data_IF_713463436674
#
_entry.id   IF_713463436674
#
_cell.length_a   1.000
_cell.length_b   1.000
_cell.length_c   1.000
_cell.angle_alpha   90.00
_cell.angle_beta   90.00
_cell.angle_gamma   90.00
#
_symmetry.space_group_name_H-M   'P 1'
#
loop_
_entity.id
_entity.type
_entity.pdbx_description
1 polymer ?
2 non-polymer ?
3 water ?
#
# COMPACT_ATOMS: atom_id res chain seq x y z
N UNK A 25 18.64 6.41 -20.34
CA UNK A 25 19.90 6.06 -19.61
C UNK A 25 20.56 4.73 -19.95
N UNK A 26 21.72 4.53 -19.34
CA UNK A 26 22.50 3.33 -19.51
C UNK A 26 21.90 2.11 -18.78
N UNK A 27 22.21 0.93 -19.30
CA UNK A 27 21.88 -0.32 -18.62
C UNK A 27 22.24 -0.35 -17.13
N UNK A 28 23.48 -0.04 -16.80
CA UNK A 28 23.97 -0.09 -15.43
C UNK A 28 23.13 0.83 -14.55
N UNK A 29 22.77 2.01 -15.06
CA UNK A 29 21.96 2.96 -14.31
C UNK A 29 20.54 2.47 -14.09
N UNK A 30 19.93 1.90 -15.12
CA UNK A 30 18.65 1.19 -14.95
C UNK A 30 18.63 0.03 -13.97
N UNK A 31 19.53 -0.93 -14.17
CA UNK A 31 19.72 -2.00 -13.21
C UNK A 31 20.03 -1.53 -11.78
N UNK A 32 20.88 -0.55 -11.60
CA UNK A 32 21.15 -0.04 -10.26
C UNK A 32 19.99 0.67 -9.61
N UNK A 33 19.10 1.14 -10.45
CA UNK A 33 17.90 1.80 -10.00
C UNK A 33 16.79 0.82 -9.60
N UNK A 34 16.61 -0.22 -10.42
CA UNK A 34 15.77 -1.36 -10.11
C UNK A 34 16.17 -1.99 -8.80
N UNK A 35 17.45 -1.86 -8.47
CA UNK A 35 18.07 -2.74 -7.49
C UNK A 35 17.36 -2.79 -6.14
N UNK A 36 17.08 -1.60 -5.56
CA UNK A 36 16.32 -1.55 -4.30
C UNK A 36 14.87 -2.04 -4.37
N UNK A 37 14.27 -2.04 -5.55
CA UNK A 37 12.96 -2.68 -5.66
C UNK A 37 13.05 -4.17 -5.88
N UNK A 38 14.14 -4.62 -6.49
CA UNK A 38 14.35 -6.04 -6.49
C UNK A 38 14.52 -6.53 -5.05
N UNK A 39 15.21 -5.76 -4.21
CA UNK A 39 15.37 -6.21 -2.85
C UNK A 39 14.04 -6.25 -2.12
N UNK A 40 13.19 -5.24 -2.33
CA UNK A 40 11.89 -5.22 -1.68
C UNK A 40 11.06 -6.38 -2.17
N UNK A 42 11.61 -9.29 -3.37
CA UNK A 42 12.10 -10.66 -3.25
C UNK A 42 11.58 -11.52 -2.10
N UNK A 43 11.12 -12.72 -2.44
CA UNK A 43 10.47 -13.59 -1.44
C UNK A 43 9.13 -13.10 -0.94
N UNK A 44 8.65 -12.02 -1.54
CA UNK A 44 7.34 -11.37 -1.33
C UNK A 44 6.31 -12.02 -2.28
N UNK A 45 5.03 -11.98 -1.89
CA UNK A 45 3.90 -12.55 -2.63
C UNK A 45 3.06 -11.49 -3.33
N UNK A 46 2.81 -11.73 -4.60
CA UNK A 46 2.05 -10.78 -5.38
C UNK A 46 0.88 -11.53 -5.98
N UNK A 47 -0.34 -11.08 -5.72
CA UNK A 47 -1.52 -11.62 -6.38
C UNK A 47 -1.83 -10.71 -7.57
N UNK A 48 -1.91 -11.32 -8.73
CA UNK A 48 -2.27 -10.53 -9.90
C UNK A 48 -3.68 -10.88 -10.41
N UNK A 49 -4.60 -9.92 -10.30
CA UNK A 49 -5.89 -10.12 -10.98
C UNK A 49 -5.85 -9.68 -12.43
N UNK A 50 -5.95 -10.60 -13.38
CA UNK A 50 -5.73 -10.23 -14.79
C UNK A 50 -7.02 -10.18 -15.60
N UNK A 51 -7.27 -9.04 -16.25
CA UNK A 51 -8.44 -8.89 -17.11
C UNK A 51 -8.25 -9.92 -18.22
N UNK A 52 -9.30 -10.65 -18.61
CA UNK A 52 -9.11 -11.76 -19.53
C UNK A 52 -8.97 -11.36 -20.99
N UNK A 53 -9.23 -10.09 -21.32
CA UNK A 53 -8.87 -9.53 -22.62
C UNK A 53 -7.37 -9.48 -22.88
N UNK A 54 -6.58 -9.52 -21.82
CA UNK A 54 -5.13 -9.43 -21.96
C UNK A 54 -4.59 -10.81 -22.34
N UNK A 55 -5.44 -11.81 -22.18
CA UNK A 55 -4.98 -13.17 -22.39
C UNK A 55 -5.13 -13.64 -23.84
N UNK A 56 -4.99 -12.70 -24.77
CA UNK A 56 -5.40 -12.94 -26.16
C UNK A 56 -4.52 -12.35 -27.24
N UNK A 57 -3.93 -11.18 -26.98
CA UNK A 57 -3.39 -10.40 -28.10
C UNK A 57 -1.94 -10.76 -28.37
N UNK A 58 -1.15 -9.79 -28.80
CA UNK A 58 0.27 -9.75 -28.41
C UNK A 58 0.48 -9.20 -27.01
N UNK A 59 -0.61 -8.96 -26.29
CA UNK A 59 -0.53 -8.50 -24.92
C UNK A 59 -0.22 -9.68 -24.01
N UNK A 60 -0.45 -10.88 -24.52
CA UNK A 60 -0.28 -12.12 -23.79
C UNK A 60 1.21 -12.49 -23.73
N UNK A 61 1.88 -12.38 -24.87
CA UNK A 61 3.27 -12.84 -24.91
C UNK A 61 4.14 -11.92 -24.08
N UNK A 62 3.89 -10.62 -24.24
CA UNK A 62 4.46 -9.57 -23.44
C UNK A 62 4.27 -9.81 -21.93
N UNK A 63 3.08 -10.17 -21.51
CA UNK A 63 2.70 -10.41 -20.09
C UNK A 63 3.30 -11.69 -19.50
N UNK A 64 3.15 -12.79 -20.23
CA UNK A 64 3.80 -14.04 -19.90
C UNK A 64 5.30 -13.86 -19.69
N UNK A 65 5.97 -13.26 -20.66
CA UNK A 65 7.38 -12.84 -20.52
C UNK A 65 7.68 -12.09 -19.23
N UNK A 66 6.92 -11.05 -18.91
CA UNK A 66 7.20 -10.18 -17.75
C UNK A 66 6.96 -10.97 -16.47
N UNK A 67 5.92 -11.81 -16.50
CA UNK A 67 5.64 -12.73 -15.40
C UNK A 67 6.71 -13.78 -15.18
N UNK A 68 7.26 -14.33 -16.26
CA UNK A 68 8.41 -15.19 -16.11
C UNK A 68 9.57 -14.53 -15.41
N UNK A 69 9.77 -13.23 -15.65
CA UNK A 69 10.91 -12.49 -15.12
C UNK A 69 10.70 -12.23 -13.63
N UNK A 70 9.50 -11.79 -13.27
CA UNK A 70 9.11 -11.73 -11.86
C UNK A 70 9.30 -13.04 -11.12
N UNK A 71 8.92 -14.16 -11.72
CA UNK A 71 9.38 -15.41 -11.13
C UNK A 71 10.89 -15.43 -10.89
N UNK A 72 11.66 -15.07 -11.91
CA UNK A 72 13.12 -15.27 -11.86
C UNK A 72 13.73 -14.38 -10.81
N UNK A 73 12.95 -13.40 -10.37
CA UNK A 73 13.39 -12.41 -9.40
C UNK A 73 12.91 -12.86 -8.04
N UNK A 74 12.36 -14.07 -7.93
CA UNK A 74 12.05 -14.53 -6.58
C UNK A 74 10.79 -13.93 -5.97
N UNK A 75 9.87 -13.51 -6.84
CA UNK A 75 8.53 -13.07 -6.42
C UNK A 75 7.60 -14.28 -6.50
N UNK A 76 6.93 -14.59 -5.40
CA UNK A 76 5.84 -15.56 -5.36
C UNK A 76 4.58 -15.02 -6.01
N UNK A 77 4.09 -15.75 -7.00
CA UNK A 77 3.06 -15.25 -7.89
C UNK A 77 1.82 -16.09 -7.79
N UNK A 78 0.70 -15.43 -7.55
CA UNK A 78 -0.61 -16.06 -7.71
C UNK A 78 -1.32 -15.22 -8.72
N UNK A 79 -1.69 -15.88 -9.81
CA UNK A 79 -2.35 -15.21 -10.92
C UNK A 79 -3.80 -15.71 -11.00
N UNK A 80 -4.74 -14.76 -11.11
CA UNK A 80 -6.18 -14.99 -11.30
C UNK A 80 -6.65 -14.22 -12.54
N UNK A 81 -7.44 -14.88 -13.36
CA UNK A 81 -8.00 -14.14 -14.48
C UNK A 81 -9.50 -14.06 -14.33
N UNK A 82 -10.08 -13.06 -14.99
CA UNK A 82 -11.52 -13.00 -15.20
C UNK A 82 -12.01 -13.55 -16.54
N UNK A 83 -13.32 -13.76 -16.60
CA UNK A 83 -13.98 -14.29 -17.80
C UNK A 83 -15.21 -13.52 -18.32
N UNK A 84 -15.55 -12.39 -17.71
CA UNK A 84 -16.79 -11.68 -18.00
C UNK A 84 -16.89 -11.15 -19.42
N UNK A 85 -15.82 -10.53 -19.90
CA UNK A 85 -15.82 -9.93 -21.23
C UNK A 85 -15.87 -11.02 -22.28
N UNK A 86 -15.27 -12.16 -21.97
CA UNK A 86 -15.29 -13.24 -22.94
C UNK A 86 -16.73 -13.73 -23.00
N UNK A 87 -17.37 -13.63 -21.84
CA UNK A 87 -18.69 -14.19 -21.65
C UNK A 87 -19.72 -13.34 -22.40
N UNK A 88 -19.51 -12.02 -22.42
CA UNK A 88 -20.35 -11.09 -23.18
C UNK A 88 -20.15 -11.14 -24.68
N UNK A 89 -18.89 -11.28 -25.09
CA UNK A 89 -18.59 -11.41 -26.52
C UNK A 89 -19.31 -12.62 -27.12
N UNK A 90 -19.44 -13.68 -26.33
CA UNK A 90 -20.36 -14.80 -26.63
C UNK A 90 -21.86 -14.51 -26.49
N UNK A 91 -22.23 -13.92 -25.36
CA UNK A 91 -23.60 -13.50 -25.13
C UNK A 91 -24.12 -12.46 -26.13
N UNK A 92 -23.25 -11.86 -26.93
CA UNK A 92 -23.70 -10.86 -27.89
C UNK A 92 -23.77 -11.44 -29.30
N UNK A 93 -22.98 -12.50 -29.51
CA UNK A 93 -22.93 -13.16 -30.81
C UNK A 93 -23.81 -14.40 -30.86
N UNK A 94 -24.34 -14.81 -29.71
CA UNK A 94 -25.18 -16.01 -29.61
C UNK A 94 -26.65 -15.63 -29.53
N UNK A 95 -26.89 -14.33 -29.36
CA UNK A 95 -28.26 -13.82 -29.29
C UNK A 95 -28.61 -13.36 -27.89
N UNK A 96 -28.31 -14.23 -26.92
CA UNK A 96 -28.55 -14.00 -25.50
C UNK A 96 -27.98 -12.66 -25.05
N UNK A 97 -28.41 -12.13 -23.90
CA UNK A 97 -27.80 -10.92 -23.34
C UNK A 97 -27.46 -11.01 -21.85
N UNK A 98 -26.31 -10.41 -21.46
CA UNK A 98 -25.78 -10.39 -20.09
C UNK A 98 -26.61 -9.61 -19.09
N UNK A 99 -26.74 -10.14 -17.87
CA UNK A 99 -27.34 -9.39 -16.79
C UNK A 99 -26.41 -9.25 -15.60
N UNK A 100 -26.40 -8.06 -15.01
CA UNK A 100 -25.42 -7.73 -13.97
C UNK A 100 -26.15 -7.17 -12.73
N UNK A 101 -25.71 -7.56 -11.54
CA UNK A 101 -26.40 -7.15 -10.32
C UNK A 101 -25.43 -6.64 -9.28
N UNK A 102 -25.17 -5.32 -9.30
CA UNK A 102 -24.17 -4.70 -8.42
C UNK A 102 -22.79 -4.86 -9.06
N UNK A 103 -22.76 -5.51 -10.21
CA UNK A 103 -21.55 -5.61 -11.02
C UNK A 103 -21.17 -7.08 -11.21
N UNK A 104 -21.63 -7.90 -10.27
CA UNK A 104 -21.68 -9.34 -10.44
C UNK A 104 -22.58 -9.76 -11.61
N UNK A 105 -22.20 -10.86 -12.25
CA UNK A 105 -22.91 -11.40 -13.39
C UNK A 105 -23.73 -12.67 -13.08
N UNK A 106 -25.02 -12.62 -13.35
CA UNK A 106 -25.85 -13.82 -13.51
C UNK A 106 -25.19 -14.76 -14.52
N UNK A 107 -24.84 -15.97 -14.06
CA UNK A 107 -24.25 -16.99 -14.95
C UNK A 107 -25.08 -18.27 -14.91
N UNK A 108 -25.53 -18.75 -16.07
CA UNK A 108 -26.29 -19.99 -16.10
C UNK A 108 -25.42 -21.17 -16.44
N UNK A 109 -26.01 -22.36 -16.33
CA UNK A 109 -25.41 -23.58 -16.82
C UNK A 109 -24.59 -23.35 -18.09
N UNK A 110 -25.17 -22.69 -19.08
CA UNK A 110 -24.47 -22.51 -20.35
C UNK A 110 -23.20 -21.66 -20.29
N UNK A 111 -23.30 -20.51 -19.64
CA UNK A 111 -22.19 -19.60 -19.59
C UNK A 111 -21.08 -20.15 -18.68
N UNK A 112 -21.49 -20.80 -17.60
CA UNK A 112 -20.69 -21.70 -16.78
C UNK A 112 -19.85 -22.70 -17.58
N UNK A 113 -20.46 -23.37 -18.54
CA UNK A 113 -19.76 -24.35 -19.34
C UNK A 113 -18.74 -23.72 -20.28
N UNK A 114 -19.11 -22.59 -20.89
CA UNK A 114 -18.22 -21.79 -21.72
C UNK A 114 -17.06 -21.20 -20.92
N UNK A 115 -17.29 -21.00 -19.62
CA UNK A 115 -16.32 -20.34 -18.75
C UNK A 115 -15.26 -21.35 -18.34
N UNK A 116 -15.70 -22.60 -18.25
CA UNK A 116 -14.83 -23.77 -18.19
C UNK A 116 -13.99 -23.99 -19.45
N UNK A 117 -14.60 -23.82 -20.60
CA UNK A 117 -13.85 -23.85 -21.84
C UNK A 117 -12.78 -22.77 -22.00
N UNK A 118 -13.20 -21.53 -21.78
CA UNK A 118 -12.28 -20.41 -21.73
C UNK A 118 -11.08 -20.58 -20.80
N UNK A 119 -11.31 -20.88 -19.52
CA UNK A 119 -10.26 -21.23 -18.57
C UNK A 119 -9.22 -22.15 -19.20
N UNK A 120 -9.66 -23.22 -19.86
CA UNK A 120 -8.74 -24.20 -20.42
C UNK A 120 -7.95 -23.64 -21.59
N UNK A 121 -8.58 -22.82 -22.41
CA UNK A 121 -7.95 -22.28 -23.59
C UNK A 121 -6.91 -21.27 -23.11
N UNK A 122 -7.31 -20.46 -22.15
CA UNK A 122 -6.46 -19.40 -21.65
C UNK A 122 -5.30 -19.87 -20.75
N UNK A 123 -5.50 -20.96 -20.01
CA UNK A 123 -4.42 -21.59 -19.24
C UNK A 123 -3.37 -22.20 -20.15
N UNK A 124 -3.85 -22.86 -21.19
CA UNK A 124 -2.97 -23.54 -22.15
C UNK A 124 -2.17 -22.54 -22.97
N UNK A 125 -2.82 -21.44 -23.36
CA UNK A 125 -2.13 -20.38 -24.07
C UNK A 125 -1.15 -19.61 -23.20
N UNK A 126 -1.55 -19.28 -21.98
CA UNK A 126 -0.61 -18.62 -21.08
C UNK A 126 0.63 -19.49 -20.84
N UNK A 127 0.46 -20.80 -20.84
CA UNK A 127 1.55 -21.72 -20.59
C UNK A 127 2.48 -21.86 -21.79
N UNK A 128 1.92 -21.85 -22.98
CA UNK A 128 2.72 -21.89 -24.20
C UNK A 128 3.49 -20.58 -24.35
N UNK A 129 2.82 -19.47 -24.02
CA UNK A 129 3.44 -18.15 -24.04
C UNK A 129 4.60 -18.09 -23.08
N UNK A 130 4.37 -18.55 -21.86
CA UNK A 130 5.38 -18.54 -20.84
C UNK A 130 6.53 -19.47 -21.25
N UNK A 131 6.16 -20.66 -21.70
CA UNK A 131 7.14 -21.70 -21.97
C UNK A 131 7.95 -21.28 -23.19
N UNK A 132 7.35 -20.42 -23.99
CA UNK A 132 7.81 -20.23 -25.36
C UNK A 132 8.34 -18.83 -25.47
N UNK A 133 9.42 -18.57 -24.75
CA UNK A 133 10.03 -17.26 -24.83
C UNK A 133 10.03 -16.56 -23.50
N UNK A 142 8.59 -22.72 -18.42
CA UNK A 142 9.68 -23.58 -17.96
C UNK A 142 10.15 -23.24 -16.53
N UNK A 143 10.10 -21.95 -16.21
CA UNK A 143 9.25 -21.52 -15.10
C UNK A 143 8.05 -22.43 -14.77
N UNK A 144 8.02 -22.87 -13.52
CA UNK A 144 7.11 -23.88 -12.99
C UNK A 144 5.71 -23.35 -12.67
N UNK A 145 4.71 -23.89 -13.33
CA UNK A 145 3.42 -23.21 -13.37
C UNK A 145 2.47 -24.27 -12.92
N UNK A 146 1.71 -23.95 -11.89
CA UNK A 146 0.92 -24.93 -11.17
C UNK A 146 -0.53 -24.45 -10.96
N UNK A 147 -1.46 -25.40 -10.82
CA UNK A 147 -2.83 -25.02 -10.79
C UNK A 147 -3.54 -26.17 -10.07
N UNK A 148 -4.52 -25.83 -9.24
CA UNK A 148 -4.97 -26.73 -8.20
C UNK A 148 -6.38 -26.44 -7.74
N UNK A 149 -6.99 -27.35 -7.01
CA UNK A 149 -8.30 -27.00 -6.47
C UNK A 149 -8.18 -26.23 -5.17
N UNK A 150 -7.69 -24.99 -5.21
CA UNK A 150 -7.46 -24.21 -3.98
C UNK A 150 -8.69 -23.54 -3.38
N UNK A 151 -9.74 -23.40 -4.17
CA UNK A 151 -10.86 -22.51 -3.84
C UNK A 151 -12.14 -23.35 -3.67
N UNK A 152 -12.83 -23.21 -2.55
CA UNK A 152 -14.15 -23.76 -2.58
C UNK A 152 -15.14 -22.61 -2.65
N UNK A 153 -16.09 -22.71 -3.58
CA UNK A 153 -17.07 -21.65 -3.76
C UNK A 153 -18.44 -21.99 -3.19
N UNK A 154 -19.33 -21.01 -3.26
CA UNK A 154 -20.71 -21.16 -2.87
C UNK A 154 -21.39 -20.05 -3.67
N UNK A 155 -22.65 -20.27 -4.07
CA UNK A 155 -23.44 -19.31 -4.84
C UNK A 155 -23.66 -18.02 -4.04
N UNK A 156 -23.47 -16.88 -4.69
CA UNK A 156 -23.93 -15.62 -4.10
C UNK A 156 -25.38 -15.60 -3.64
N UNK A 157 -26.25 -16.32 -4.34
CA UNK A 157 -27.64 -16.45 -3.95
C UNK A 157 -28.47 -15.48 -4.79
N UNK A 158 -29.29 -14.70 -4.11
CA UNK A 158 -30.20 -13.84 -4.80
C UNK A 158 -29.93 -12.39 -4.38
N UNK A 159 -29.63 -11.53 -5.34
CA UNK A 159 -29.46 -10.14 -4.98
C UNK A 159 -30.56 -9.25 -5.50
N UNK A 160 -31.26 -8.63 -4.55
CA UNK A 160 -32.25 -7.63 -4.89
C UNK A 160 -33.43 -8.19 -5.70
N UNK A 161 -33.87 -9.40 -5.36
CA UNK A 161 -34.93 -10.06 -6.10
C UNK A 161 -34.42 -10.90 -7.26
N UNK A 162 -33.15 -10.76 -7.59
CA UNK A 162 -32.56 -11.44 -8.75
C UNK A 162 -31.68 -12.62 -8.41
N UNK A 163 -32.01 -13.77 -8.97
CA UNK A 163 -31.21 -14.95 -8.73
C UNK A 163 -29.91 -14.93 -9.53
N UNK A 165 -27.86 -17.22 -9.82
CA UNK A 165 -27.61 -18.61 -10.16
C UNK A 165 -26.23 -19.15 -9.82
N UNK A 166 -25.51 -19.43 -10.89
CA UNK A 166 -24.18 -19.98 -10.78
C UNK A 166 -23.09 -18.95 -10.53
N UNK A 167 -23.44 -17.71 -10.24
CA UNK A 167 -22.44 -16.81 -9.67
C UNK A 167 -21.98 -17.19 -8.25
N UNK A 168 -20.66 -17.25 -8.08
CA UNK A 168 -20.09 -17.71 -6.83
C UNK A 168 -19.28 -16.66 -6.11
N UNK A 169 -18.92 -17.04 -4.89
CA UNK A 169 -18.03 -16.24 -4.08
C UNK A 169 -17.17 -17.29 -3.36
N UNK A 170 -15.86 -17.06 -3.25
CA UNK A 170 -15.03 -17.97 -2.45
C UNK A 170 -15.56 -18.12 -1.01
N UNK A 171 -15.75 -19.36 -0.59
CA UNK A 171 -16.20 -19.75 0.76
C UNK A 171 -14.94 -20.13 1.57
N UNK A 172 -13.99 -20.84 0.97
CA UNK A 172 -12.78 -21.31 1.63
C UNK A 172 -11.61 -21.39 0.64
N UNK A 173 -10.46 -20.91 1.07
CA UNK A 173 -9.26 -21.01 0.30
C UNK A 173 -8.22 -21.84 1.05
N UNK A 174 -7.78 -22.90 0.39
CA UNK A 174 -6.74 -23.75 0.92
C UNK A 174 -5.43 -22.97 0.92
N UNK A 175 -5.21 -22.26 2.03
CA UNK A 175 -4.16 -21.28 2.15
C UNK A 175 -2.85 -22.02 2.37
N UNK A 176 -2.95 -23.24 2.89
CA UNK A 176 -1.75 -24.02 3.14
C UNK A 176 -1.20 -24.68 1.88
N UNK A 177 -2.06 -25.37 1.15
CA UNK A 177 -1.73 -25.79 -0.22
C UNK A 177 -1.11 -24.70 -1.09
N UNK A 178 -1.58 -23.46 -1.00
CA UNK A 178 -1.12 -22.37 -1.85
C UNK A 178 0.30 -21.97 -1.48
N UNK A 179 0.49 -21.71 -0.19
CA UNK A 179 1.81 -21.39 0.38
C UNK A 179 2.86 -22.46 0.04
N UNK A 180 2.42 -23.69 0.25
CA UNK A 180 3.17 -24.87 -0.15
C UNK A 180 3.71 -24.80 -1.59
N UNK A 181 2.88 -24.44 -2.57
CA UNK A 181 3.31 -24.38 -3.97
C UNK A 181 4.23 -23.19 -4.15
N UNK A 182 3.86 -22.07 -3.57
CA UNK A 182 4.67 -20.87 -3.54
C UNK A 182 6.00 -21.01 -2.82
N UNK A 183 6.04 -21.73 -1.71
CA UNK A 183 7.32 -22.07 -1.09
C UNK A 183 8.25 -22.77 -2.07
N UNK A 184 7.75 -23.72 -2.84
CA UNK A 184 8.57 -24.52 -3.76
C UNK A 184 9.03 -23.74 -4.98
N UNK A 185 8.57 -22.49 -5.08
CA UNK A 185 8.96 -21.63 -6.22
C UNK A 185 7.94 -21.71 -7.37
N UNK A 186 6.81 -22.35 -7.19
CA UNK A 186 5.89 -22.48 -8.31
C UNK A 186 5.04 -21.24 -8.52
N UNK A 187 4.74 -20.88 -9.77
CA UNK A 187 3.77 -19.85 -10.01
C UNK A 187 2.38 -20.50 -10.00
N UNK A 188 1.50 -19.91 -9.22
CA UNK A 188 0.11 -20.37 -9.19
C UNK A 188 -0.86 -19.70 -10.15
N UNK A 189 -1.49 -20.51 -11.02
CA UNK A 189 -2.55 -20.06 -11.88
C UNK A 189 -3.96 -20.44 -11.45
N UNK A 191 -8.09 -20.11 -12.45
CA UNK A 191 -9.25 -19.62 -13.18
C UNK A 191 -10.22 -18.98 -12.21
N UNK A 192 -11.17 -18.22 -12.75
CA UNK A 192 -12.26 -17.74 -11.95
C UNK A 192 -13.38 -18.77 -11.81
N UNK A 193 -13.06 -19.93 -11.24
CA UNK A 193 -14.00 -21.04 -10.99
C UNK A 193 -13.67 -21.68 -9.64
N UNK A 194 -14.68 -21.99 -8.83
CA UNK A 194 -14.49 -22.73 -7.61
C UNK A 194 -15.56 -23.79 -7.53
N UNK A 195 -15.28 -24.83 -6.73
CA UNK A 195 -16.28 -25.85 -6.50
C UNK A 195 -16.86 -25.85 -5.08
N UNK A 196 -18.01 -26.50 -4.94
CA UNK A 196 -18.65 -26.66 -3.64
C UNK A 196 -18.66 -28.13 -3.32
N UNK A 197 -18.84 -28.43 -2.03
CA UNK A 197 -19.07 -29.81 -1.59
C UNK A 197 -20.39 -30.44 -2.04
N UNK A 198 -21.12 -29.79 -2.94
CA UNK A 198 -22.30 -30.39 -3.56
C UNK A 198 -21.98 -30.91 -4.94
N UNK A 199 -20.73 -30.70 -5.37
CA UNK A 199 -20.22 -31.08 -6.69
C UNK A 199 -20.59 -30.10 -7.80
N UNK A 200 -20.85 -28.86 -7.42
CA UNK A 200 -21.17 -27.83 -8.40
C UNK A 200 -19.97 -26.88 -8.60
N UNK A 201 -19.95 -26.25 -9.77
CA UNK A 201 -19.02 -25.18 -10.10
C UNK A 201 -19.71 -23.82 -10.18
N UNK A 202 -18.98 -22.79 -9.78
CA UNK A 202 -19.46 -21.42 -9.82
C UNK A 202 -18.39 -20.48 -10.36
N UNK A 203 -18.86 -19.41 -10.97
CA UNK A 203 -18.03 -18.48 -11.72
C UNK A 203 -17.73 -17.36 -10.73
N UNK A 204 -16.46 -17.21 -10.38
CA UNK A 204 -16.08 -16.20 -9.37
C UNK A 204 -15.88 -14.88 -10.09
N UNK A 205 -16.06 -13.78 -9.38
CA UNK A 205 -15.74 -12.50 -9.97
C UNK A 205 -14.26 -12.26 -9.69
N UNK A 207 -12.23 -9.64 -9.75
CA UNK A 207 -11.79 -8.47 -9.01
C UNK A 207 -11.90 -8.75 -7.53
N UNK A 208 -12.98 -9.39 -7.10
CA UNK A 208 -13.06 -9.76 -5.72
C UNK A 208 -12.52 -11.10 -5.25
N UNK A 209 -12.34 -12.07 -6.15
CA UNK A 209 -11.58 -13.27 -5.81
C UNK A 209 -10.08 -13.03 -5.54
N UNK A 210 -9.49 -12.11 -6.30
CA UNK A 210 -8.08 -11.76 -6.19
C UNK A 210 -7.90 -11.07 -4.86
N UNK A 211 -8.90 -10.31 -4.42
CA UNK A 211 -8.68 -9.51 -3.21
C UNK A 211 -8.88 -10.43 -2.02
N UNK A 212 -9.74 -11.44 -2.18
CA UNK A 212 -9.94 -12.47 -1.17
C UNK A 212 -8.71 -13.37 -0.95
N UNK A 213 -8.24 -13.96 -2.04
CA UNK A 213 -6.96 -14.64 -2.05
C UNK A 213 -5.76 -13.84 -1.49
N UNK A 214 -5.59 -12.59 -1.90
CA UNK A 214 -4.50 -11.76 -1.36
C UNK A 214 -4.57 -11.64 0.16
N UNK A 215 -5.79 -11.54 0.66
CA UNK A 215 -6.05 -11.33 2.09
C UNK A 215 -5.74 -12.61 2.86
N UNK A 216 -6.23 -13.74 2.35
CA UNK A 216 -5.90 -15.06 2.92
C UNK A 216 -4.40 -15.30 3.04
N UNK A 217 -3.69 -14.98 1.96
CA UNK A 217 -2.23 -15.14 1.85
C UNK A 217 -1.52 -14.08 2.67
N UNK A 218 -2.24 -13.02 3.02
CA UNK A 218 -1.56 -11.78 3.40
C UNK A 218 -0.45 -11.36 2.44
N UNK A 219 -0.75 -11.38 1.15
CA UNK A 219 0.16 -10.94 0.10
C UNK A 219 0.56 -9.50 0.36
N UNK A 220 1.86 -9.19 0.24
CA UNK A 220 2.30 -7.82 0.32
C UNK A 220 1.74 -6.94 -0.80
N UNK A 221 1.49 -7.53 -1.97
CA UNK A 221 1.01 -6.73 -3.08
C UNK A 221 -0.07 -7.44 -3.90
N UNK A 222 -1.17 -6.73 -4.11
CA UNK A 222 -2.25 -7.11 -5.04
C UNK A 222 -2.19 -6.17 -6.22
N UNK A 223 -2.15 -6.74 -7.42
CA UNK A 223 -1.96 -5.96 -8.61
C UNK A 223 -3.13 -6.23 -9.56
N UNK A 224 -3.81 -5.16 -9.99
CA UNK A 224 -4.90 -5.33 -10.95
C UNK A 224 -4.44 -4.90 -12.34
N UNK A 225 -4.40 -5.84 -13.27
CA UNK A 225 -3.94 -5.54 -14.62
C UNK A 225 -5.17 -5.32 -15.48
N UNK A 226 -5.38 -4.08 -15.89
CA UNK A 226 -6.65 -3.62 -16.43
C UNK A 226 -6.26 -3.19 -17.84
N UNK A 227 -7.22 -2.61 -18.55
CA UNK A 227 -7.04 -1.94 -19.83
C UNK A 227 -6.98 -0.41 -19.73
N UNK A 228 -6.88 0.08 -18.51
CA UNK A 228 -6.74 1.51 -18.35
C UNK A 228 -5.57 1.81 -17.45
N UNK A 229 -5.01 3.00 -17.73
CA UNK A 229 -3.83 3.55 -17.07
C UNK A 229 -4.29 4.07 -15.71
N UNK A 230 -4.39 3.18 -14.73
CA UNK A 230 -4.68 3.58 -13.35
C UNK A 230 -6.03 4.18 -13.01
N UNK A 231 -6.08 5.08 -12.03
CA UNK A 231 -7.36 5.66 -11.68
C UNK A 231 -7.22 7.17 -11.78
N UNK A 232 -8.11 7.76 -12.56
CA UNK A 232 -8.10 9.18 -12.88
C UNK A 232 -8.73 10.01 -11.76
N UNK A 233 -8.21 11.22 -11.55
CA UNK A 233 -8.87 12.20 -10.73
C UNK A 233 -9.99 12.95 -11.46
N UNK A 234 -10.81 13.70 -10.71
CA UNK A 234 -11.89 14.55 -11.20
C UNK A 234 -11.50 15.36 -12.43
N UNK A 235 -10.33 15.99 -12.47
CA UNK A 235 -9.91 16.43 -13.80
C UNK A 235 -8.92 15.68 -14.66
N UNK A 236 -9.18 14.38 -14.80
CA UNK A 236 -8.59 13.55 -15.84
C UNK A 236 -7.12 13.25 -15.60
N UNK A 237 -6.56 13.81 -14.53
CA UNK A 237 -5.19 13.48 -14.09
C UNK A 237 -5.09 12.09 -13.43
N UNK A 238 -4.10 11.32 -13.85
CA UNK A 238 -3.88 10.00 -13.24
C UNK A 238 -3.42 10.18 -11.79
N UNK A 239 -4.18 9.57 -10.87
CA UNK A 239 -3.79 9.36 -9.48
C UNK A 239 -2.64 8.34 -9.28
N UNK A 240 -1.42 8.77 -9.57
CA UNK A 240 -0.20 8.11 -9.15
C UNK A 240 -0.31 7.33 -7.83
N UNK A 241 -0.77 8.00 -6.77
CA UNK A 241 -0.70 7.47 -5.41
C UNK A 241 -1.88 7.91 -4.52
N UNK A 242 -2.57 6.99 -3.87
CA UNK A 242 -3.76 7.32 -3.08
C UNK A 242 -3.74 6.69 -1.69
N UNK A 243 -4.23 7.38 -0.65
CA UNK A 243 -4.60 6.64 0.55
C UNK A 243 -5.88 5.86 0.26
N UNK A 244 -6.27 4.92 1.12
CA UNK A 244 -7.56 4.22 0.97
C UNK A 244 -8.72 5.21 1.18
N UNK A 245 -8.48 6.23 1.99
CA UNK A 245 -9.45 7.32 2.08
C UNK A 245 -9.66 8.07 0.77
N UNK A 246 -8.59 8.57 0.18
CA UNK A 246 -8.69 9.27 -1.10
C UNK A 246 -9.24 8.38 -2.22
N UNK A 247 -8.96 7.08 -2.14
CA UNK A 247 -9.52 6.21 -3.16
C UNK A 247 -11.02 6.22 -3.00
N UNK A 248 -11.42 5.92 -1.76
CA UNK A 248 -12.81 6.03 -1.34
C UNK A 248 -13.56 7.29 -1.82
N UNK A 249 -12.97 8.45 -1.58
CA UNK A 249 -13.71 9.67 -1.89
C UNK A 249 -13.69 10.00 -3.39
N UNK A 250 -12.87 9.31 -4.16
CA UNK A 250 -12.96 9.37 -5.62
C UNK A 250 -14.15 8.62 -6.22
N UNK A 251 -14.55 7.55 -5.56
CA UNK A 251 -15.51 6.60 -6.12
C UNK A 251 -16.91 7.20 -6.17
N UNK A 252 -17.13 8.22 -5.35
CA UNK A 252 -18.41 8.90 -5.33
C UNK A 252 -18.81 9.39 -6.72
N UNK A 253 -17.84 9.88 -7.49
CA UNK A 253 -18.10 10.36 -8.86
C UNK A 253 -17.38 9.55 -9.94
N UNK A 254 -17.17 8.27 -9.64
CA UNK A 254 -16.45 7.41 -10.58
C UNK A 254 -17.37 6.45 -11.33
N UNK A 255 -16.93 6.03 -12.51
CA UNK A 255 -17.61 4.97 -13.28
C UNK A 255 -17.73 3.67 -12.48
N UNK A 256 -18.67 2.79 -12.83
CA UNK A 256 -19.02 1.70 -11.92
C UNK A 256 -17.94 0.62 -11.79
N UNK A 257 -17.27 0.33 -12.89
CA UNK A 257 -16.11 -0.56 -12.94
C UNK A 257 -15.02 -0.07 -11.98
N UNK A 258 -14.57 1.16 -12.16
CA UNK A 258 -13.60 1.73 -11.25
C UNK A 258 -14.08 1.87 -9.81
N UNK A 259 -15.39 1.86 -9.56
CA UNK A 259 -15.86 1.86 -8.17
C UNK A 259 -15.71 0.46 -7.54
N UNK A 260 -15.88 -0.57 -8.36
CA UNK A 260 -15.71 -1.96 -7.92
C UNK A 260 -14.24 -2.31 -7.72
N UNK A 261 -13.41 -1.83 -8.63
CA UNK A 261 -11.99 -1.84 -8.40
C UNK A 261 -11.67 -1.26 -7.01
N UNK A 262 -12.18 -0.06 -6.74
CA UNK A 262 -11.76 0.70 -5.56
C UNK A 262 -12.21 0.06 -4.25
N UNK A 263 -13.40 -0.51 -4.36
CA UNK A 263 -14.04 -1.20 -3.27
C UNK A 263 -13.29 -2.49 -2.90
N UNK A 264 -12.98 -3.30 -3.91
CA UNK A 264 -12.12 -4.44 -3.63
C UNK A 264 -10.73 -4.05 -3.13
N UNK A 265 -10.09 -3.05 -3.74
CA UNK A 265 -8.75 -2.61 -3.30
C UNK A 265 -8.74 -2.11 -1.86
N UNK A 266 -9.86 -1.51 -1.45
CA UNK A 266 -9.97 -1.03 -0.06
C UNK A 266 -10.15 -2.17 0.94
N UNK A 267 -10.98 -3.15 0.61
CA UNK A 267 -11.21 -4.28 1.50
C UNK A 267 -9.92 -5.11 1.59
N UNK A 268 -9.14 -5.16 0.51
CA UNK A 268 -7.86 -5.92 0.50
C UNK A 268 -6.91 -5.30 1.52
N UNK A 269 -6.65 -4.00 1.38
CA UNK A 269 -5.92 -3.25 2.40
C UNK A 269 -6.45 -3.47 3.80
N UNK A 270 -7.74 -3.20 3.98
CA UNK A 270 -8.38 -3.38 5.27
C UNK A 270 -8.06 -4.78 5.80
N UNK A 271 -8.02 -5.78 4.93
CA UNK A 271 -7.84 -7.14 5.40
C UNK A 271 -6.38 -7.49 5.58
N UNK A 272 -5.48 -6.54 5.34
CA UNK A 272 -4.08 -6.81 5.62
C UNK A 272 -3.05 -6.66 4.49
N UNK A 273 -3.50 -6.57 3.24
CA UNK A 273 -2.61 -6.45 2.09
C UNK A 273 -2.02 -5.05 2.12
N UNK A 274 -0.76 -4.92 1.74
CA UNK A 274 0.04 -3.78 2.15
C UNK A 274 -0.13 -2.75 1.06
N UNK A 275 -0.28 -3.23 -0.17
CA UNK A 275 -0.33 -2.34 -1.31
C UNK A 275 -1.11 -2.91 -2.48
N UNK A 276 -2.13 -2.19 -2.96
CA UNK A 276 -2.74 -2.58 -4.23
C UNK A 276 -2.39 -1.63 -5.37
N UNK A 277 -2.14 -2.20 -6.54
CA UNK A 277 -1.77 -1.40 -7.71
C UNK A 277 -2.72 -1.63 -8.89
N UNK A 278 -3.07 -0.55 -9.56
CA UNK A 278 -3.87 -0.61 -10.78
C UNK A 278 -3.06 -0.15 -12.00
N UNK A 279 -2.91 -1.02 -13.00
CA UNK A 279 -2.08 -0.70 -14.16
C UNK A 279 -2.86 -1.02 -15.43
N UNK A 280 -2.27 -0.65 -16.56
CA UNK A 280 -2.82 -1.01 -17.86
C UNK A 280 -2.00 -2.23 -18.27
N UNK A 281 -2.57 -3.43 -18.16
CA UNK A 281 -1.85 -4.66 -18.48
C UNK A 281 -1.59 -4.73 -19.97
N UNK A 282 -2.29 -3.92 -20.75
CA UNK A 282 -2.07 -3.79 -22.20
C UNK A 282 -0.93 -2.87 -22.64
N UNK A 283 -0.38 -2.07 -21.73
CA UNK A 283 0.64 -1.13 -22.12
C UNK A 283 1.97 -1.81 -21.84
N UNK A 284 2.79 -1.88 -22.88
CA UNK A 284 3.97 -2.76 -22.98
C UNK A 284 5.03 -2.46 -21.93
N UNK A 285 5.23 -3.43 -21.04
CA UNK A 285 6.25 -3.35 -20.01
C UNK A 285 5.76 -2.71 -18.73
N UNK A 286 4.49 -2.33 -18.67
CA UNK A 286 3.94 -1.58 -17.54
C UNK A 286 4.23 -2.21 -16.17
N UNK A 287 3.99 -3.51 -16.04
CA UNK A 287 4.27 -4.24 -14.80
C UNK A 287 5.68 -4.02 -14.25
N UNK A 288 6.61 -3.88 -15.17
CA UNK A 288 8.03 -3.80 -14.82
C UNK A 288 8.37 -2.38 -14.41
N UNK A 289 7.83 -1.41 -15.13
CA UNK A 289 7.91 -0.03 -14.68
C UNK A 289 7.16 0.36 -13.42
N UNK A 290 6.00 -0.24 -13.19
CA UNK A 290 5.41 -0.30 -11.86
C UNK A 290 6.39 -0.75 -10.81
N UNK A 291 6.73 -2.04 -10.81
CA UNK A 291 7.42 -2.64 -9.67
C UNK A 291 8.79 -2.08 -9.38
N UNK A 292 9.50 -1.66 -10.43
CA UNK A 292 10.95 -1.57 -10.30
C UNK A 292 11.53 -0.21 -10.57
N UNK A 293 10.67 0.80 -10.64
CA UNK A 293 11.03 2.21 -10.71
C UNK A 293 10.38 3.02 -9.58
N UNK A 294 11.08 4.08 -9.20
CA UNK A 294 10.57 5.05 -8.23
C UNK A 294 9.21 5.53 -8.77
N UNK A 295 9.18 5.79 -10.08
CA UNK A 295 7.97 6.27 -10.72
C UNK A 295 6.92 5.16 -10.85
N UNK A 296 6.66 4.66 -12.05
CA UNK A 296 5.55 3.74 -12.13
C UNK A 296 4.66 4.24 -13.24
N UNK A 297 3.48 3.65 -13.36
CA UNK A 297 2.64 4.01 -14.51
C UNK A 297 1.14 3.98 -14.24
N UNK A 298 0.74 3.34 -13.14
CA UNK A 298 -0.66 3.39 -12.79
C UNK A 298 -0.85 4.02 -11.43
N UNK A 299 -1.65 3.35 -10.61
CA UNK A 299 -2.13 3.93 -9.36
C UNK A 299 -1.83 2.96 -8.25
N UNK A 300 -1.38 3.51 -7.14
CA UNK A 300 -0.97 2.69 -6.03
C UNK A 300 -1.71 3.21 -4.80
N UNK A 301 -2.32 2.28 -4.07
CA UNK A 301 -3.20 2.63 -2.98
C UNK A 301 -2.67 1.91 -1.76
N UNK A 302 -2.69 2.62 -0.63
CA UNK A 302 -2.09 2.11 0.61
C UNK A 302 -2.98 2.68 1.69
N UNK A 303 -2.96 2.06 2.86
CA UNK A 303 -3.75 2.48 3.99
C UNK A 303 -2.82 2.85 5.15
N UNK A 304 -2.64 4.14 5.37
CA UNK A 304 -2.63 4.77 6.69
C UNK A 304 -3.19 3.95 7.85
N UNK A 305 -2.36 3.35 8.69
CA UNK A 305 -2.88 2.97 10.02
C UNK A 305 -3.33 4.17 10.88
N UNK A 306 -4.22 3.94 11.84
CA UNK A 306 -4.79 5.01 12.67
C UNK A 306 -3.80 5.62 13.64
N UNK A 307 -3.77 6.95 13.67
CA UNK A 307 -3.04 7.61 14.73
C UNK A 307 -3.63 8.99 15.01
N UNK A 308 -4.56 9.04 15.96
CA UNK A 308 -4.89 10.27 16.67
C UNK A 308 -3.65 11.08 17.09
N UNK A 309 -3.31 12.06 16.27
CA UNK A 309 -2.37 13.09 16.71
C UNK A 309 -3.07 14.44 16.89
N UNK A 310 -2.95 15.02 18.07
CA UNK A 310 -3.49 16.36 18.28
C UNK A 310 -2.60 17.29 19.09
N UNK A 311 -2.92 18.58 19.00
CA UNK A 311 -2.46 19.59 19.94
C UNK A 311 -2.60 19.11 21.38
N UNK A 312 -1.50 19.00 22.12
CA UNK A 312 -1.58 19.04 23.57
C UNK A 312 -2.34 20.27 24.11
N UNK A 313 -3.25 20.00 25.04
CA UNK A 313 -3.72 20.95 26.04
C UNK A 313 -3.19 20.52 27.41
N UNK A 314 -3.59 21.21 28.46
CA UNK A 314 -2.89 21.09 29.75
C UNK A 314 -3.23 19.86 30.57
N UNK A 315 -4.24 19.09 30.15
CA UNK A 315 -4.57 17.77 30.73
C UNK A 315 -3.61 16.64 30.40
N UNK A 316 -2.76 16.88 29.40
CA UNK A 316 -1.68 16.00 28.97
C UNK A 316 -0.37 16.11 29.75
N UNK A 317 -0.15 17.23 30.43
CA UNK A 317 1.17 17.48 31.00
C UNK A 317 1.60 16.36 31.96
N UNK A 318 0.74 15.92 32.89
CA UNK A 318 1.26 14.81 33.71
C UNK A 318 1.65 13.59 32.87
N UNK A 319 0.85 13.32 31.84
CA UNK A 319 1.20 12.29 30.86
C UNK A 319 2.51 12.51 30.14
N UNK A 320 2.73 13.72 29.61
CA UNK A 320 3.98 14.10 28.96
C UNK A 320 5.13 14.02 29.94
N UNK A 321 5.04 14.76 31.04
CA UNK A 321 6.01 14.69 32.12
C UNK A 321 6.51 13.28 32.47
N UNK A 322 5.63 12.29 32.63
CA UNK A 322 6.06 10.98 33.10
C UNK A 322 6.78 10.16 32.02
N UNK A 323 6.41 10.42 30.77
CA UNK A 323 7.13 9.95 29.58
C UNK A 323 8.53 10.53 29.47
N UNK A 324 8.64 11.82 29.74
CA UNK A 324 9.79 12.59 29.31
C UNK A 324 10.84 12.49 30.42
N UNK A 325 10.34 12.42 31.64
CA UNK A 325 11.19 12.42 32.83
C UNK A 325 12.36 11.43 32.85
N UNK A 326 12.07 10.12 32.76
CA UNK A 326 13.20 9.18 32.82
C UNK A 326 14.22 9.36 31.70
N UNK A 327 13.82 9.89 30.56
CA UNK A 327 14.77 10.29 29.50
C UNK A 327 15.68 11.49 29.85
N UNK A 328 15.11 12.51 30.50
CA UNK A 328 15.95 13.54 31.09
C UNK A 328 16.93 12.97 32.11
N UNK A 329 16.42 12.12 33.01
CA UNK A 329 17.26 11.47 33.99
C UNK A 329 18.44 10.75 33.33
N UNK A 330 18.22 10.28 32.11
CA UNK A 330 19.20 9.45 31.41
C UNK A 330 20.14 10.28 30.55
N UNK A 331 19.85 11.57 30.41
CA UNK A 331 20.74 12.48 29.70
C UNK A 331 20.42 12.60 28.23
N UNK A 332 19.22 12.15 27.86
CA UNK A 332 18.81 11.88 26.50
C UNK A 332 18.01 13.08 26.00
N UNK A 333 17.23 13.65 26.91
CA UNK A 333 16.30 14.73 26.71
C UNK A 333 16.71 15.85 27.67
N UNK A 334 16.72 17.06 27.11
CA UNK A 334 17.00 18.30 27.81
C UNK A 334 16.24 18.40 29.11
N UNK A 335 16.99 18.61 30.18
CA UNK A 335 16.44 19.00 31.47
C UNK A 335 15.25 19.92 31.22
N UNK A 336 14.05 19.46 31.58
CA UNK A 336 12.98 20.42 31.76
C UNK A 336 12.34 20.75 33.11
N UNK A 337 11.29 21.57 33.00
CA UNK A 337 10.48 22.00 34.14
C UNK A 337 9.02 22.00 33.71
N UNK A 338 8.14 21.74 34.69
CA UNK A 338 6.71 21.66 34.47
C UNK A 338 6.13 23.03 34.08
N UNK A 339 6.73 24.11 34.57
CA UNK A 339 6.16 25.42 34.33
C UNK A 339 6.41 25.89 32.89
N UNK A 340 7.54 25.43 32.34
CA UNK A 340 7.83 25.43 30.90
C UNK A 340 6.74 24.77 30.07
N UNK A 341 6.42 23.50 30.38
CA UNK A 341 5.37 22.76 29.68
C UNK A 341 4.01 23.44 29.66
N UNK A 342 3.61 23.94 30.84
CA UNK A 342 2.38 24.73 31.04
C UNK A 342 2.29 26.02 30.23
N UNK A 343 3.44 26.69 30.04
CA UNK A 343 3.41 27.94 29.28
C UNK A 343 3.80 27.76 27.81
N UNK A 344 4.12 26.53 27.40
CA UNK A 344 4.54 26.16 26.05
C UNK A 344 3.73 24.98 25.49
N UNK A 345 2.57 24.71 26.07
CA UNK A 345 1.83 23.48 25.82
C UNK A 345 1.30 23.53 24.40
N UNK A 346 1.24 24.76 23.88
CA UNK A 346 0.75 24.99 22.53
C UNK A 346 1.72 24.54 21.43
N UNK A 347 2.98 24.34 21.79
CA UNK A 347 3.99 23.87 20.82
C UNK A 347 4.20 22.35 20.79
N UNK A 348 3.53 21.69 21.73
CA UNK A 348 3.42 20.24 21.79
C UNK A 348 2.24 19.61 21.06
N UNK A 349 2.55 18.44 20.50
CA UNK A 349 1.60 17.50 19.94
C UNK A 349 1.79 16.19 20.71
N UNK A 350 0.67 15.48 20.86
CA UNK A 350 0.65 14.18 21.49
C UNK A 350 -0.01 13.18 20.55
N UNK A 351 0.39 11.92 20.74
CA UNK A 351 -0.12 10.80 19.99
C UNK A 351 -0.79 9.90 21.03
N UNK A 352 -1.98 9.42 20.70
CA UNK A 352 -2.80 8.66 21.63
C UNK A 352 -3.53 7.54 20.91
N UNK A 353 -4.34 6.86 21.69
CA UNK A 353 -4.99 5.63 21.28
C UNK A 353 -5.71 5.22 22.55
N UNK A 354 -7.01 4.96 22.43
CA UNK A 354 -7.84 4.63 23.57
C UNK A 354 -7.63 5.55 24.77
N UNK A 355 -7.25 6.79 24.46
CA UNK A 355 -7.13 7.84 25.46
C UNK A 355 -5.84 7.79 26.26
N UNK A 356 -5.05 6.73 26.04
CA UNK A 356 -3.68 6.70 26.54
C UNK A 356 -2.69 7.36 25.58
N UNK A 357 -1.54 7.70 26.15
CA UNK A 357 -0.61 8.62 25.51
C UNK A 357 0.72 7.92 25.23
N UNK A 358 1.10 7.91 23.96
CA UNK A 358 2.17 7.01 23.54
C UNK A 358 3.32 7.80 22.95
N UNK A 359 3.06 9.06 22.60
CA UNK A 359 4.11 9.92 22.05
C UNK A 359 3.90 11.40 22.32
N UNK A 360 4.98 12.17 22.26
CA UNK A 360 4.91 13.63 22.22
C UNK A 360 6.00 14.16 21.28
N UNK A 361 5.83 15.41 20.84
CA UNK A 361 6.87 16.08 20.02
C UNK A 361 6.57 17.58 20.05
N UNK A 362 7.62 18.40 20.14
CA UNK A 362 7.44 19.84 20.12
C UNK A 362 7.97 20.53 18.88
N UNK A 363 7.30 21.61 18.50
CA UNK A 363 7.82 22.57 17.51
C UNK A 363 8.18 23.89 18.18
N UNK A 364 9.48 24.18 18.18
CA UNK A 364 9.95 25.53 18.47
C UNK A 364 10.06 26.40 17.23
N UNK A 365 9.71 27.67 17.40
CA UNK A 365 9.93 28.72 16.41
C UNK A 365 10.87 29.84 16.94
N UNK A 366 11.42 30.65 16.04
CA UNK A 366 12.58 31.49 16.28
C UNK A 366 12.35 32.87 15.69
N UNK A 367 13.27 33.79 15.96
CA UNK A 367 13.17 35.14 15.37
C UNK A 367 13.23 35.07 13.84
N UNK A 368 14.12 34.23 13.32
CA UNK A 368 14.14 33.81 11.92
C UNK A 368 12.88 33.05 11.44
N UNK A 369 12.03 33.69 10.64
CA UNK A 369 10.78 33.07 10.14
C UNK A 369 10.92 31.73 9.41
N UNK A 370 12.14 31.44 8.95
CA UNK A 370 12.35 30.28 8.09
C UNK A 370 12.76 29.04 8.89
N UNK A 371 12.91 29.19 10.20
CA UNK A 371 13.44 28.15 11.04
C UNK A 371 12.45 27.59 12.05
N UNK A 372 12.56 26.28 12.21
CA UNK A 372 11.92 25.60 13.32
C UNK A 372 12.83 24.56 13.91
N UNK A 373 12.43 24.06 15.05
CA UNK A 373 13.15 22.98 15.67
C UNK A 373 12.18 21.94 16.23
N UNK A 374 12.42 20.66 15.96
CA UNK A 374 11.66 19.59 16.63
C UNK A 374 12.47 19.27 17.87
N UNK A 375 11.78 19.29 19.01
CA UNK A 375 12.39 19.02 20.32
C UNK A 375 11.45 18.05 20.99
N UNK A 376 11.98 17.39 22.02
CA UNK A 376 11.21 16.55 22.94
C UNK A 376 10.43 15.43 22.27
N UNK A 377 10.99 14.85 21.21
CA UNK A 377 10.45 13.68 20.57
C UNK A 377 10.67 12.44 21.42
N UNK A 378 9.58 11.73 21.70
CA UNK A 378 9.59 10.71 22.75
C UNK A 378 8.43 9.76 22.49
N UNK A 379 8.71 8.46 22.44
CA UNK A 379 7.69 7.43 22.32
C UNK A 379 7.76 6.48 23.51
N UNK A 380 6.63 6.28 24.16
CA UNK A 380 6.52 5.24 25.16
C UNK A 380 7.23 3.95 24.68
N UNK A 381 8.19 3.42 25.48
CA UNK A 381 9.08 2.30 25.16
C UNK A 381 8.37 1.00 24.77
N UNK A 382 7.23 0.74 25.42
CA UNK A 382 6.37 -0.38 25.08
C UNK A 382 5.72 -0.24 23.70
N UNK A 383 5.58 1.00 23.24
CA UNK A 383 4.92 1.29 21.98
C UNK A 383 5.92 1.69 20.91
N UNK A 384 7.19 1.52 21.20
CA UNK A 384 8.26 1.85 20.25
C UNK A 384 8.35 0.91 19.06
N UNK A 385 9.08 1.33 18.03
CA UNK A 385 9.38 0.45 16.91
C UNK A 385 8.14 0.05 16.12
N UNK A 386 7.01 0.72 16.31
CA UNK A 386 5.90 0.65 15.35
C UNK A 386 5.66 1.85 14.44
N UNK A 387 6.57 2.82 14.38
CA UNK A 387 6.37 3.96 13.47
C UNK A 387 5.70 5.17 14.11
N UNK A 388 5.40 5.08 15.41
CA UNK A 388 4.94 6.25 16.14
C UNK A 388 5.91 7.43 16.04
N UNK A 389 7.18 7.19 16.37
CA UNK A 389 8.26 8.17 16.18
C UNK A 389 8.17 8.98 14.90
N UNK A 390 8.38 8.30 13.79
CA UNK A 390 8.06 8.82 12.46
C UNK A 390 6.76 9.61 12.30
N UNK A 391 5.68 9.19 12.95
CA UNK A 391 4.35 9.75 12.67
C UNK A 391 4.28 11.14 13.27
N UNK A 392 4.95 11.26 14.43
CA UNK A 392 5.15 12.51 15.19
C UNK A 392 6.13 13.45 14.49
N UNK A 393 7.29 12.94 14.07
CA UNK A 393 8.11 13.71 13.16
C UNK A 393 7.36 14.25 11.95
N UNK A 394 6.60 13.41 11.24
CA UNK A 394 5.85 13.86 10.06
C UNK A 394 4.90 15.00 10.43
N UNK A 395 4.34 14.93 11.63
CA UNK A 395 3.23 15.79 12.00
C UNK A 395 3.82 17.15 12.36
N UNK A 396 4.88 17.14 13.16
CA UNK A 396 5.72 18.31 13.23
C UNK A 396 6.26 18.95 11.96
N UNK A 397 6.61 18.17 10.94
CA UNK A 397 6.96 18.85 9.69
C UNK A 397 5.76 19.50 9.00
N UNK A 398 4.62 18.82 8.95
CA UNK A 398 3.40 19.45 8.46
C UNK A 398 2.99 20.74 9.22
N UNK A 399 3.01 20.68 10.56
CA UNK A 399 2.89 21.89 11.38
C UNK A 399 3.87 23.00 10.99
N UNK A 400 5.17 22.72 11.05
CA UNK A 400 6.20 23.65 10.57
C UNK A 400 5.85 24.21 9.19
N UNK A 401 5.50 23.34 8.27
CA UNK A 401 5.32 23.77 6.91
C UNK A 401 4.13 24.76 6.81
N UNK A 402 3.08 24.53 7.59
CA UNK A 402 1.91 25.39 7.51
C UNK A 402 2.09 26.80 8.08
N UNK A 403 3.14 26.99 8.88
CA UNK A 403 3.58 28.33 9.25
C UNK A 403 4.81 28.88 8.51
N UNK A 404 5.25 28.22 7.44
CA UNK A 404 6.21 28.83 6.51
C UNK A 404 7.68 28.57 6.83
N UNK A 405 7.89 27.73 7.84
CA UNK A 405 9.17 27.09 8.09
C UNK A 405 9.70 26.11 7.01
N UNK A 406 10.92 26.36 6.57
CA UNK A 406 11.54 25.56 5.52
C UNK A 406 12.79 24.87 6.01
N UNK A 407 13.22 25.19 7.23
CA UNK A 407 14.37 24.54 7.87
C UNK A 407 14.12 24.07 9.30
N UNK A 408 14.05 22.75 9.46
CA UNK A 408 13.80 22.09 10.73
C UNK A 408 15.11 21.57 11.29
N UNK A 409 15.49 22.10 12.46
CA UNK A 409 16.63 21.63 13.26
C UNK A 409 16.25 20.56 14.29
N UNK A 410 17.19 19.67 14.59
CA UNK A 410 17.05 18.74 15.69
C UNK A 410 18.39 18.66 16.40
N UNK A 411 18.38 18.84 17.72
CA UNK A 411 19.60 18.77 18.48
C UNK A 411 19.49 17.55 19.40
N UNK A 412 20.39 16.59 19.26
CA UNK A 412 20.15 15.33 19.91
C UNK A 412 21.52 14.92 20.39
N UNK A 413 21.57 14.53 21.66
CA UNK A 413 22.78 14.00 22.24
C UNK A 413 23.08 12.53 21.88
N UNK A 414 22.00 11.76 21.73
CA UNK A 414 22.09 10.30 21.80
C UNK A 414 21.30 9.64 20.67
N UNK A 415 20.67 10.45 19.81
CA UNK A 415 19.60 10.03 18.91
C UNK A 415 19.73 10.62 17.50
N UNK A 416 20.83 11.32 17.21
CA UNK A 416 21.04 11.92 15.89
C UNK A 416 20.87 11.06 14.64
N UNK A 417 21.27 9.80 14.68
CA UNK A 417 21.23 8.96 13.48
C UNK A 417 19.79 8.68 13.03
N UNK A 418 18.91 8.55 14.01
CA UNK A 418 17.48 8.55 13.75
C UNK A 418 17.04 9.71 12.84
N UNK A 419 17.58 10.90 13.04
CA UNK A 419 17.23 12.06 12.23
C UNK A 419 18.01 12.09 10.92
N UNK A 420 19.27 11.66 11.02
CA UNK A 420 20.14 11.45 9.84
C UNK A 420 19.55 10.48 8.81
N UNK A 421 18.89 9.43 9.27
CA UNK A 421 18.25 8.47 8.38
C UNK A 421 16.89 8.96 7.90
N UNK A 422 16.46 10.07 8.47
CA UNK A 422 15.15 10.57 8.14
C UNK A 422 15.23 11.98 7.60
N UNK A 423 16.31 12.30 6.91
CA UNK A 423 16.29 13.43 5.98
C UNK A 423 17.08 14.57 6.54
N UNK A 424 17.59 14.39 7.75
CA UNK A 424 18.31 15.45 8.45
C UNK A 424 19.77 15.39 8.08
N UNK A 425 20.31 16.53 7.67
CA UNK A 425 21.75 16.66 7.50
C UNK A 425 22.44 17.29 8.70
N UNK A 426 23.71 16.97 8.82
CA UNK A 426 24.56 17.47 9.88
C UNK A 426 24.77 18.97 9.76
N UNK A 427 24.79 19.71 10.86
CA UNK A 427 25.03 21.16 10.79
C UNK A 427 25.97 21.60 11.91
N UNK A 428 26.17 22.90 12.03
CA UNK A 428 27.14 23.52 12.93
C UNK A 428 26.41 24.38 13.98
N UNK A 429 27.05 24.85 15.04
CA UNK A 429 26.32 25.75 15.93
C UNK A 429 26.06 27.06 15.19
N UNK A 430 26.98 27.37 14.28
CA UNK A 430 27.04 28.68 13.64
C UNK A 430 25.89 28.76 12.65
N UNK A 431 25.21 27.62 12.55
CA UNK A 431 24.06 27.46 11.68
C UNK A 431 22.71 27.59 12.38
N UNK A 432 22.70 27.59 13.71
CA UNK A 432 21.46 27.65 14.48
C UNK A 432 20.83 29.02 14.40
N UNK A 433 19.51 29.09 14.60
CA UNK A 433 19.01 30.42 14.89
C UNK A 433 19.84 31.00 16.02
N UNK A 434 20.13 32.28 15.92
CA UNK A 434 21.03 32.98 16.84
C UNK A 434 20.75 32.73 18.34
N UNK A 435 19.50 32.83 18.79
CA UNK A 435 19.27 32.58 20.21
C UNK A 435 19.44 31.10 20.60
N UNK A 436 19.25 30.21 19.63
CA UNK A 436 19.39 28.78 19.84
C UNK A 436 20.87 28.46 19.98
N UNK A 437 21.67 29.15 19.17
CA UNK A 437 23.12 29.14 19.27
C UNK A 437 23.66 29.56 20.66
N UNK A 438 23.00 30.54 21.26
CA UNK A 438 23.17 30.92 22.64
C UNK A 438 22.82 29.84 23.65
N UNK A 439 21.55 29.45 23.74
CA UNK A 439 21.14 28.35 24.61
C UNK A 439 22.08 27.16 24.47
N UNK A 440 22.35 26.79 23.23
CA UNK A 440 23.21 25.63 22.98
C UNK A 440 24.56 25.79 23.69
N UNK A 441 25.20 26.95 23.50
CA UNK A 441 26.48 27.29 24.13
C UNK A 441 26.41 27.23 25.65
N UNK A 442 25.28 27.61 26.23
CA UNK A 442 25.23 27.70 27.68
C UNK A 442 24.64 26.46 28.35
N UNK A 443 24.00 25.59 27.57
CA UNK A 443 23.48 24.35 28.12
C UNK A 443 24.56 23.30 28.33
N UNK A 444 25.60 23.33 27.51
CA UNK A 444 26.79 22.53 27.79
C UNK A 444 26.66 21.09 27.35
N UNK A 445 25.53 20.76 26.72
CA UNK A 445 25.19 19.36 26.38
C UNK A 445 25.99 18.87 25.19
N UNK A 446 26.43 19.77 24.33
CA UNK A 446 27.32 19.41 23.23
C UNK A 446 26.62 18.44 22.28
N UNK A 447 25.30 18.55 22.23
CA UNK A 447 24.58 17.66 21.34
C UNK A 447 24.94 17.84 19.87
N UNK A 448 24.46 16.92 19.04
CA UNK A 448 24.74 16.94 17.61
C UNK A 448 23.62 17.72 16.99
N UNK A 449 24.01 18.65 16.12
CA UNK A 449 23.02 19.44 15.45
C UNK A 449 22.76 19.02 13.99
N UNK A 450 21.49 19.03 13.59
CA UNK A 450 21.04 18.47 12.32
C UNK A 450 19.85 19.29 11.88
N UNK A 451 19.69 19.44 10.57
CA UNK A 451 18.60 20.19 9.95
C UNK A 451 18.09 19.28 8.83
N UNK A 452 16.83 19.52 8.53
CA UNK A 452 16.14 19.13 7.33
C UNK A 452 15.47 20.34 6.63
N UNK A 453 15.60 20.41 5.31
CA UNK A 453 14.86 21.40 4.51
C UNK A 453 13.43 20.92 4.24
N UNK A 454 12.46 21.83 4.27
CA UNK A 454 11.09 21.45 3.96
C UNK A 454 10.53 22.26 2.79
N UNK A 455 9.89 21.59 1.84
CA UNK A 455 9.55 22.33 0.62
C UNK A 455 8.16 22.96 0.67
N UNK A 456 7.94 24.01 -0.12
CA UNK A 456 6.59 24.56 -0.23
C UNK A 456 5.63 23.54 -0.87
#
# INVERSE_FOLDING_TARGET
XGSSHHHHHHSSGLVPRGSHXNAPDSFVAHFREAAPYIRQXRGTTLVAGIDGRLLEGGTLNKLAADIGLLSQLGIRLVLIHGAYHFLDRLAAAQGRTPHYCRGLRVTDETSLGQAQQFAGTVRSRFEAALCGSVSGFARAPSVPLVSGNFLTARPIGVIDGTDXEYAGVIRKTDTAALRFQLDAGNIVWXPPLGHSYGGKTFNLDXVQAAASVAVSLQAEKLVYLTLSDGISRPDGTLAETLSAQEAQSLAEHAASETRRLISSAVAALEGGVHRVQILNGAADGSLLQELFTRNGIGTSIAKEAFVSIRQAHSGDIPHIAALIRPLEEQGILLHRSREYLENHISEFSILEHDGNLYGCAALKTFAEADCGEIACLAVSPQAQDGGYGERLLAHIIDKARGIGISRLFALSTNTGEWFAERGFQTASEDELPETRRKDYRSNGRNSHILVRRLHR
#
